data_IF_868805832483
#
_entry.id   IF_868805832483
#
_cell.length_a   1.000
_cell.length_b   1.000
_cell.length_c   1.000
_cell.angle_alpha   90.00
_cell.angle_beta   90.00
_cell.angle_gamma   90.00
#
_symmetry.space_group_name_H-M   'P 1'
#
loop_
_entity.id
_entity.type
_entity.pdbx_description
1 polymer ?
#
# COMPACT_ATOMS: atom_id res chain seq x y z
N UNK A 1 1.59 -10.74 -4.16
CA UNK A 1 2.81 -10.16 -3.93
C UNK A 1 3.05 -9.36 -2.65
N UNK A 2 3.90 -9.28 -2.12
CA UNK A 2 4.84 -9.00 -0.58
C UNK A 2 5.74 -8.16 -0.23
N UNK A 3 5.46 -6.66 -0.27
CA UNK A 3 6.28 -5.43 0.23
C UNK A 3 7.04 -5.55 1.40
N UNK A 4 7.75 -4.62 1.88
CA UNK A 4 8.53 -4.18 3.61
C UNK A 4 7.94 -2.89 2.55
N UNK A 5 7.68 -2.00 3.97
CA UNK A 5 7.73 0.08 3.36
C UNK A 5 8.61 -0.06 5.00
N UNK A 6 9.63 0.99 4.91
CA UNK A 6 10.28 1.83 5.43
C UNK A 6 10.74 2.86 5.28
N UNK A 7 10.65 4.04 6.12
CA UNK A 7 10.48 5.62 5.87
C UNK A 7 11.15 6.11 6.61
N UNK A 8 11.78 7.64 6.42
CA UNK A 8 11.42 8.61 7.60
C UNK A 8 10.86 9.66 7.01
N UNK A 9 9.86 10.95 7.74
CA UNK A 9 9.48 11.93 7.96
C UNK A 9 9.64 12.67 9.32
N UNK A 10 9.27 13.95 8.66
CA UNK A 10 9.28 15.27 9.81
C UNK A 10 7.75 15.86 9.09
N UNK A 11 7.41 15.75 10.41
CA UNK A 11 5.90 16.08 10.83
C UNK A 11 6.10 17.32 11.73
N UNK A 12 5.84 18.57 11.79
CA UNK A 12 5.71 19.53 13.13
C UNK A 12 6.95 19.76 13.70
N UNK A 13 7.79 19.48 13.04
CA UNK A 13 9.38 19.10 13.25
C UNK A 13 9.81 18.43 14.14
N UNK A 14 9.12 17.13 14.25
CA UNK A 14 9.14 15.97 14.96
C UNK A 14 9.71 14.69 14.03
N UNK A 15 11.09 13.94 14.36
CA UNK A 15 11.65 12.83 13.32
C UNK A 15 10.38 12.00 13.54
N UNK A 16 9.94 11.15 12.51
CA UNK A 16 9.10 10.06 12.45
C UNK A 16 9.63 8.98 11.55
N UNK A 17 9.87 7.50 12.00
CA UNK A 17 9.96 6.52 11.51
C UNK A 17 8.94 5.92 11.02
N UNK A 18 8.89 5.31 9.71
CA UNK A 18 7.58 4.53 9.04
C UNK A 18 8.26 3.12 8.83
N UNK A 19 7.79 2.38 9.67
CA UNK A 19 7.73 1.05 8.90
C UNK A 19 6.75 -0.13 8.95
N UNK A 20 6.79 -0.94 8.20
CA UNK A 20 4.94 -1.73 7.85
C UNK A 20 5.72 -2.91 6.53
N UNK A 21 4.56 -3.31 6.51
CA UNK A 21 4.74 -4.59 5.21
C UNK A 21 3.06 -4.30 4.69
N UNK A 22 3.37 -4.94 3.16
CA UNK A 22 2.16 -4.52 2.29
C UNK A 22 1.72 -5.45 1.83
N UNK A 23 0.53 -5.95 1.29
CA UNK A 23 0.30 -7.17 -0.35
C UNK A 23 -0.40 -6.54 -0.90
N UNK A 24 0.01 -6.64 -1.95
CA UNK A 24 -0.55 -6.40 -3.48
C UNK A 24 -1.37 -8.21 -4.24
N UNK A 25 -2.39 -7.63 -4.71
CA UNK A 25 -2.79 -8.91 -5.91
C UNK A 25 -4.15 -8.07 -6.52
N UNK A 26 -3.63 -8.44 -7.86
CA UNK A 26 -4.37 -8.16 -9.32
C UNK A 26 -4.77 -9.49 -10.22
N UNK A 27 -5.82 -9.06 -10.73
CA UNK A 27 -6.70 -10.34 -11.23
C UNK A 27 -6.68 -9.62 -12.86
N UNK A 28 -6.40 -10.49 -14.12
CA UNK A 28 -6.05 -9.75 -15.07
C UNK A 28 -7.72 -10.28 -16.06
N UNK A 29 -8.92 -10.03 -16.54
CA UNK A 29 -9.66 -10.39 -17.60
C UNK A 29 -8.97 -10.51 -19.20
N UNK A 30 -8.87 -11.72 -19.39
CA UNK A 30 -8.62 -11.88 -21.00
C UNK A 30 -9.97 -13.12 -21.21
N UNK A 31 -10.34 -12.60 -22.46
CA UNK A 31 -10.89 -13.41 -23.32
C UNK A 31 -10.65 -14.25 -24.31
N UNK A 32 -11.65 -15.31 -23.98
CA UNK A 32 -10.96 -16.59 -25.31
C UNK A 32 -9.93 -16.51 -26.26
N UNK A 33 -10.07 -15.52 -26.89
CA UNK A 33 -9.61 -14.98 -27.65
C UNK A 33 -7.58 -14.22 -27.71
N UNK A 34 -7.74 -14.53 -26.45
CA UNK A 34 -6.70 -14.14 -25.81
C UNK A 34 -6.31 -11.98 -25.52
N UNK A 35 -7.31 -11.28 -26.01
CA UNK A 35 -7.72 -10.13 -26.03
C UNK A 35 -7.21 -9.77 -24.62
N UNK A 36 -6.58 -8.58 -23.79
CA UNK A 36 -7.02 -7.78 -23.03
C UNK A 36 -8.52 -7.56 -22.75
N UNK A 37 -9.24 -7.93 -21.23
CA UNK A 37 -10.70 -6.95 -21.53
C UNK A 37 -10.22 -6.33 -20.04
N UNK A 38 -9.19 -5.72 -19.50
CA UNK A 38 -9.26 -5.42 -18.22
C UNK A 38 -8.20 -5.48 -17.36
N UNK A 39 -8.43 -5.00 -15.85
CA UNK A 39 -7.73 -5.76 -14.76
C UNK A 39 -8.41 -4.95 -13.47
N UNK A 40 -8.26 -5.90 -12.53
CA UNK A 40 -8.30 -5.20 -11.32
C UNK A 40 -7.18 -5.22 -10.14
N UNK A 41 -6.61 -4.09 -9.60
CA UNK A 41 -5.39 -4.57 -8.82
C UNK A 41 -5.99 -3.68 -7.23
N UNK A 42 -5.59 -4.45 -6.16
CA UNK A 42 -5.58 -4.06 -5.15
C UNK A 42 -4.44 -4.43 -3.97
N UNK A 43 -4.07 -3.11 -3.72
CA UNK A 43 -2.66 -3.40 -2.75
C UNK A 43 -3.69 -2.79 -1.27
N UNK A 44 -2.66 -3.28 -0.06
CA UNK A 44 -2.97 -3.29 1.59
C UNK A 44 -1.67 -3.31 2.16
N UNK A 45 -1.37 -1.86 2.94
CA UNK A 45 -0.47 -2.08 3.73
C UNK A 45 -0.07 -1.74 5.43
N UNK A 46 0.16 -2.37 6.13
CA UNK A 46 -0.17 -1.82 7.53
C UNK A 46 0.95 -1.36 7.98
N UNK A 47 0.78 -0.25 8.60
CA UNK A 47 1.97 0.80 8.86
C UNK A 47 2.47 0.93 9.78
N UNK A 48 3.08 1.35 10.94
CA UNK A 48 3.66 1.62 12.16
C UNK A 48 4.49 2.89 12.00
N UNK A 49 4.24 4.07 12.83
CA UNK A 49 4.48 5.43 13.18
C UNK A 49 5.24 5.37 14.24
N UNK A 50 6.66 5.57 14.41
CA UNK A 50 7.21 6.06 15.31
C UNK A 50 8.04 7.09 15.99
N UNK A 51 7.49 8.49 16.85
CA UNK A 51 7.72 9.30 16.94
C UNK A 51 8.80 9.35 17.67
N UNK A 52 10.18 9.77 17.37
CA UNK A 52 11.64 9.75 18.18
C UNK A 52 11.27 10.41 19.65
N UNK A 53 10.61 11.78 19.43
CA UNK A 53 10.77 12.91 20.20
C UNK A 53 9.91 12.06 21.26
N UNK A 54 8.98 11.30 21.23
CA UNK A 54 7.56 11.46 22.51
C UNK A 54 7.61 9.87 22.59
N UNK A 55 8.49 9.12 22.08
CA UNK A 55 8.54 7.66 22.64
C UNK A 55 7.40 7.23 21.95
N UNK A 56 6.16 7.54 21.18
CA UNK A 56 5.30 7.00 20.98
C UNK A 56 4.85 6.25 19.76
N UNK A 57 4.50 5.28 19.85
CA UNK A 57 4.36 4.32 18.50
C UNK A 57 2.77 4.47 18.33
N UNK A 58 2.39 5.14 16.82
CA UNK A 58 0.92 4.62 16.39
C UNK A 58 0.73 3.98 15.59
N UNK A 59 -0.11 2.57 15.39
CA UNK A 59 -0.21 1.69 14.60
C UNK A 59 -1.25 2.49 13.82
N UNK A 60 -1.04 2.68 12.30
CA UNK A 60 -1.92 3.23 11.68
C UNK A 60 -2.29 1.86 10.65
N UNK A 61 -3.57 2.24 10.36
CA UNK A 61 -4.54 1.34 9.51
C UNK A 61 -4.05 0.69 7.82
N UNK A 62 -4.50 -0.08 8.09
CA UNK A 62 -4.53 -0.62 6.36
C UNK A 62 -5.24 0.62 5.65
N UNK A 63 -3.60 0.68 4.74
CA UNK A 63 -4.43 1.31 3.61
C UNK A 63 -4.57 0.55 2.57
N UNK A 64 -5.78 0.76 2.00
CA UNK A 64 -6.23 -0.08 1.13
C UNK A 64 -6.71 0.82 -0.45
N UNK A 65 -5.89 0.25 -1.63
CA UNK A 65 -5.79 0.90 -2.94
C UNK A 65 -6.60 -0.13 -3.68
N UNK A 66 -7.74 0.29 -4.58
CA UNK A 66 -8.19 -0.26 -5.54
C UNK A 66 -8.00 0.19 -7.21
N UNK A 67 -7.44 -0.35 -8.14
CA UNK A 67 -7.49 0.16 -9.34
C UNK A 67 -8.20 -0.95 -10.08
N UNK A 68 -9.03 0.08 -10.94
CA UNK A 68 -10.15 -1.42 -11.91
C UNK A 68 -9.70 -0.31 -13.71
N UNK A 69 -8.91 -1.03 -14.55
CA UNK A 69 -8.76 -0.52 -16.17
C UNK A 69 -9.79 -1.64 -16.95
N UNK A 70 -10.66 -1.14 -17.70
CA UNK A 70 -11.37 -1.61 -18.62
C UNK A 70 -11.06 -1.13 -19.93
N UNK A 71 -11.24 -1.71 -20.85
CA UNK A 71 -10.89 -1.30 -22.20
C UNK A 71 -11.99 -1.03 -22.90
N UNK A 72 -12.46 0.19 -23.66
CA UNK A 72 -13.53 0.51 -23.99
C UNK A 72 -14.02 -0.06 -25.25
#
# INVERSE_FOLDING_TARGET
>A
MSYTVAGTAQTARQPVQIAGQGTGTGVSFIAADGRFMGAESRDSANLTYRFLNEGVTLPVVQVTRTTVAVLP
#
